data_IF_573348764012
#
_entry.id   IF_573348764012
#
_cell.length_a   1.000
_cell.length_b   1.000
_cell.length_c   1.000
_cell.angle_alpha   90.00
_cell.angle_beta   90.00
_cell.angle_gamma   90.00
#
_symmetry.space_group_name_H-M   'P 1'
#
loop_
_entity.id
_entity.type
_entity.pdbx_description
1 polymer ?
#
# COMPACT_ATOMS: atom_id res chain seq x y z
N UNK A 1 1.27 -3.31 -0.86
CA UNK A 1 0.52 -2.71 0.02
C UNK A 1 -0.09 -1.38 -0.06
N UNK A 2 -1.45 -0.82 -0.06
CA UNK A 2 -1.81 0.84 -0.04
C UNK A 2 -1.71 0.92 1.90
N UNK A 3 -1.16 0.08 2.58
CA UNK A 3 -1.14 0.49 4.13
C UNK A 3 0.18 0.28 4.49
N UNK A 4 0.13 1.30 5.46
CA UNK A 4 1.78 0.79 5.94
C UNK A 4 2.30 0.06 7.17
N UNK A 5 3.29 -0.16 7.09
CA UNK A 5 3.47 -0.96 8.34
C UNK A 5 3.13 -1.59 9.31
N UNK A 6 2.99 -0.11 10.18
CA UNK A 6 2.34 0.31 11.33
C UNK A 6 1.09 -0.28 11.45
N UNK A 7 0.18 0.05 10.41
CA UNK A 7 -1.13 0.06 9.96
C UNK A 7 -2.02 -1.44 9.54
N UNK A 8 -0.80 -2.13 9.59
CA UNK A 8 -0.68 -3.79 9.34
C UNK A 8 -1.46 -5.08 10.37
N UNK A 9 -1.05 -4.01 12.29
CA UNK A 9 -2.26 -4.51 13.59
C UNK A 9 -3.47 -4.39 13.36
N UNK A 10 -3.85 -3.84 12.60
CA UNK A 10 -5.26 -3.48 12.20
C UNK A 10 -5.91 -3.97 11.11
N UNK A 11 -5.14 -5.08 10.36
CA UNK A 11 -5.30 -5.67 9.55
C UNK A 11 -5.65 -6.95 9.75
N UNK A 12 -4.85 -7.42 10.75
CA UNK A 12 -4.85 -8.51 11.21
C UNK A 12 -5.36 -8.59 12.41
N UNK A 13 -6.71 -10.06 13.08
CA UNK A 13 -7.25 -9.88 14.19
C UNK A 13 -6.44 -9.78 15.36
N UNK A 14 -4.93 -10.38 15.43
CA UNK A 14 -4.06 -10.16 15.86
C UNK A 14 -2.63 -9.84 15.65
N UNK A 15 -2.36 -8.64 16.87
CA UNK A 15 -1.30 -7.70 16.01
C UNK A 15 0.50 -8.38 16.82
N UNK A 16 0.29 -9.34 17.37
CA UNK A 16 1.51 -10.20 17.84
C UNK A 16 1.58 -11.30 16.24
N UNK A 17 0.67 -11.49 15.46
CA UNK A 17 0.77 -12.27 14.75
C UNK A 17 1.11 -11.66 13.43
N UNK A 18 0.58 -10.73 13.42
CA UNK A 18 0.88 -9.34 12.45
C UNK A 18 2.63 -9.04 11.89
N UNK A 19 3.10 -9.12 13.72
CA UNK A 19 4.59 -8.68 13.36
C UNK A 19 4.64 -9.53 13.29
N UNK A 20 4.68 -10.72 13.23
CA UNK A 20 6.26 -12.33 13.32
C UNK A 20 5.58 -12.64 11.54
N UNK A 21 4.66 -12.07 11.00
CA UNK A 21 4.34 -12.18 9.33
C UNK A 21 5.08 -11.23 8.54
N UNK A 22 5.23 -9.85 9.42
CA UNK A 22 5.55 -8.63 8.83
C UNK A 22 7.49 -8.89 9.24
N UNK A 23 8.25 -9.53 10.25
CA UNK A 23 9.42 -10.07 10.50
C UNK A 23 9.98 -10.98 9.18
N UNK A 24 8.97 -11.95 9.17
CA UNK A 24 9.41 -13.22 7.78
C UNK A 24 9.26 -12.43 6.59
N UNK A 25 8.10 -11.77 6.58
CA UNK A 25 8.14 -10.98 4.76
C UNK A 25 9.22 -9.82 5.04
N UNK A 26 9.43 -9.06 5.42
CA UNK A 26 10.65 -8.22 5.50
C UNK A 26 12.12 -8.40 5.48
N UNK A 27 12.08 -9.78 6.10
CA UNK A 27 13.73 -10.18 6.51
C UNK A 27 14.67 -9.97 5.07
N UNK A 28 13.94 -11.02 3.73
CA UNK A 28 14.38 -11.47 2.95
C UNK A 28 13.94 -9.92 1.47
N UNK A 29 13.13 -9.37 1.79
CA UNK A 29 12.61 -7.74 0.72
C UNK A 29 13.14 -6.86 0.94
N UNK A 30 13.29 -6.37 -0.31
CA UNK A 30 13.60 -4.71 -0.91
C UNK A 30 12.48 -3.74 -0.75
N UNK A 31 11.79 -3.25 0.32
CA UNK A 31 11.07 -2.03 0.69
C UNK A 31 10.58 -1.09 -0.89
N UNK A 32 10.10 -0.71 -1.90
CA UNK A 32 9.94 -0.02 -2.64
C UNK A 32 8.36 1.03 -2.05
N UNK A 33 8.77 2.07 -1.76
CA UNK A 33 7.90 3.07 -1.43
C UNK A 33 7.39 3.91 -2.89
N UNK A 34 6.06 3.54 -3.36
CA UNK A 34 5.52 4.51 -4.48
C UNK A 34 4.98 5.33 -3.91
N UNK A 35 5.27 6.56 -4.92
CA UNK A 35 4.54 7.90 -4.41
C UNK A 35 4.08 8.26 -6.00
N UNK A 36 3.21 9.03 -5.89
CA UNK A 36 2.40 9.97 -7.33
C UNK A 36 1.11 9.84 -7.52
N UNK A 37 0.38 10.58 -8.17
CA UNK A 37 -0.97 10.79 -8.72
C UNK A 37 -1.44 9.05 -9.07
N UNK A 38 -2.41 8.63 -9.04
CA UNK A 38 -2.90 7.33 -9.57
C UNK A 38 -2.85 7.42 -11.22
N UNK A 39 -2.55 6.51 -11.76
CA UNK A 39 -1.84 6.00 -13.33
C UNK A 39 -3.89 6.44 -14.01
N UNK A 40 -4.33 5.82 -13.46
CA UNK A 40 -6.01 5.79 -13.64
C UNK A 40 -6.29 7.00 -13.72
N UNK A 41 -6.18 7.42 -12.71
CA UNK A 41 -6.72 9.07 -12.76
C UNK A 41 -6.25 10.36 -13.74
N UNK A 42 -4.98 10.26 -14.03
CA UNK A 42 -4.10 10.49 -15.40
C UNK A 42 -5.04 10.37 -16.70
N UNK A 43 -5.06 8.88 -16.58
CA UNK A 43 -5.54 8.67 -18.37
C UNK A 43 -7.66 9.19 -18.36
N UNK A 44 -7.86 9.20 -16.84
CA UNK A 44 -9.41 9.87 -17.03
C UNK A 44 -9.29 10.92 -16.97
N UNK A 45 -8.53 12.15 -16.68
CA UNK A 45 -8.41 13.21 -16.97
C UNK A 45 -8.31 13.60 -18.73
N UNK A 46 -7.03 12.99 -19.01
CA UNK A 46 -6.70 12.97 -20.37
C UNK A 46 -7.26 12.33 -21.44
N UNK A 47 -8.21 11.56 -21.04
CA UNK A 47 -9.99 11.42 -21.86
C UNK A 47 -10.88 12.24 -21.60
N UNK A 48 -10.50 13.55 -21.10
CA UNK A 48 -11.58 14.33 -20.64
C UNK A 48 -12.68 14.04 -19.82
N UNK A 49 -12.37 13.12 -18.95
CA UNK A 49 -13.59 12.08 -18.00
C UNK A 49 -14.07 12.38 -16.91
N UNK A 50 -12.52 13.56 -16.34
CA UNK A 50 -12.71 14.28 -15.33
C UNK A 50 -12.84 15.42 -15.45
N UNK A 51 -14.18 16.58 -15.60
CA UNK A 51 -13.74 17.71 -15.13
C UNK A 51 -14.16 17.75 -13.36
N UNK A 52 -13.77 19.20 -13.06
CA UNK A 52 -13.56 19.33 -11.56
C UNK A 52 -14.79 19.91 -11.06
#
# INVERSE_FOLDING_TARGET
SNKSYGQWGDVFPDPVLAVALLDRLLHHATTINIRGESYRLKHRREAGLTTA
#
